data_IF_866504524419
#
_entry.id   IF_866504524419
#
_cell.length_a   1.000
_cell.length_b   1.000
_cell.length_c   1.000
_cell.angle_alpha   90.00
_cell.angle_beta   90.00
_cell.angle_gamma   90.00
#
_symmetry.space_group_name_H-M   'P 1'
#
loop_
_entity.id
_entity.type
_entity.pdbx_description
1 polymer ?
#
# COMPACT_ATOMS: atom_id res chain seq x y z
N UNK A 1 15.42 -25.97 -26.27
CA UNK A 1 13.65 -26.02 -26.64
C UNK A 1 13.60 -24.53 -25.78
N UNK A 2 12.87 -23.34 -26.52
CA UNK A 2 12.33 -21.99 -26.31
C UNK A 2 11.21 -22.63 -26.18
N UNK A 3 10.33 -22.79 -24.81
CA UNK A 3 9.37 -23.04 -24.37
C UNK A 3 8.09 -22.22 -24.85
N UNK A 4 7.52 -22.63 -25.76
CA UNK A 4 6.26 -21.99 -26.43
C UNK A 4 5.67 -21.47 -25.11
N UNK A 5 5.31 -20.02 -25.75
CA UNK A 5 4.35 -19.21 -24.74
C UNK A 5 3.24 -19.65 -24.69
N UNK A 6 2.89 -20.32 -23.68
CA UNK A 6 1.03 -20.22 -23.40
C UNK A 6 0.30 -19.12 -23.99
N UNK A 7 -0.05 -19.34 -25.01
CA UNK A 7 -0.97 -18.07 -25.80
C UNK A 7 -2.39 -18.24 -24.88
N UNK A 8 -2.64 -17.18 -24.06
CA UNK A 8 -4.07 -17.13 -23.37
C UNK A 8 -5.15 -16.57 -24.33
N UNK A 9 -6.18 -16.95 -25.45
CA UNK A 9 -7.32 -15.91 -25.70
C UNK A 9 -7.43 -14.87 -24.72
N UNK A 10 -8.27 -14.03 -25.34
CA UNK A 10 -8.52 -12.69 -24.52
C UNK A 10 -9.90 -13.41 -23.26
N UNK A 11 -10.68 -14.33 -23.62
CA UNK A 11 -11.60 -14.95 -22.85
C UNK A 11 -11.48 -15.49 -21.76
N UNK A 12 -10.46 -16.11 -21.75
CA UNK A 12 -9.25 -17.40 -20.96
C UNK A 12 -8.59 -16.55 -19.96
N UNK A 13 -7.55 -15.51 -20.73
CA UNK A 13 -7.04 -14.34 -19.47
C UNK A 13 -7.90 -13.85 -18.84
N UNK A 14 -9.11 -13.40 -19.33
CA UNK A 14 -10.19 -12.76 -18.25
C UNK A 14 -11.05 -13.23 -17.68
N UNK A 15 -11.26 -14.53 -17.51
CA UNK A 15 -11.40 -15.47 -16.28
C UNK A 15 -10.49 -16.00 -15.53
N UNK A 16 -9.63 -15.89 -15.79
CA UNK A 16 -8.25 -16.54 -15.03
C UNK A 16 -8.05 -15.19 -14.27
N UNK A 17 -7.71 -13.96 -14.87
CA UNK A 17 -7.82 -13.04 -14.21
C UNK A 17 -8.77 -12.68 -13.04
N UNK A 18 -9.84 -12.48 -13.17
CA UNK A 18 -10.60 -12.37 -12.27
C UNK A 18 -10.90 -13.49 -11.12
N UNK A 19 -11.05 -14.52 -11.43
CA UNK A 19 -10.38 -15.89 -10.16
C UNK A 19 -9.37 -15.55 -9.28
N UNK A 20 -7.91 -14.62 -10.02
CA UNK A 20 -6.77 -14.45 -9.02
C UNK A 20 -7.49 -13.34 -8.13
N UNK A 21 -8.28 -12.22 -8.84
CA UNK A 21 -8.72 -10.96 -8.16
C UNK A 21 -9.72 -11.49 -7.30
N UNK A 22 -10.58 -12.44 -7.17
CA UNK A 22 -11.35 -12.96 -6.29
C UNK A 22 -10.76 -13.65 -5.21
N UNK A 23 -9.66 -14.73 -5.88
CA UNK A 23 -8.30 -14.95 -4.60
C UNK A 23 -8.10 -13.99 -3.36
N UNK A 24 -7.60 -12.94 -3.86
CA UNK A 24 -7.16 -11.53 -3.34
C UNK A 24 -8.19 -11.52 -2.24
N UNK A 25 -9.33 -11.29 -3.04
CA UNK A 25 -10.53 -10.44 -2.04
C UNK A 25 -10.77 -11.33 -1.01
N UNK A 26 -11.12 -12.77 -1.32
CA UNK A 26 -11.00 -13.39 0.05
C UNK A 26 -9.83 -13.68 0.73
N UNK A 27 -8.79 -13.24 0.69
CA UNK A 27 -7.49 -13.07 1.86
C UNK A 27 -7.92 -11.99 2.50
N UNK A 28 -8.46 -10.70 1.62
CA UNK A 28 -9.14 -9.26 2.02
C UNK A 28 -9.86 -9.64 3.23
N UNK A 29 -11.37 -10.47 2.97
CA UNK A 29 -12.21 -10.82 3.50
C UNK A 29 -11.25 -11.09 4.81
N UNK A 30 -10.95 -12.36 4.66
CA UNK A 30 -10.59 -13.11 5.78
C UNK A 30 -9.63 -12.23 6.44
N UNK A 31 -8.61 -11.02 6.34
CA UNK A 31 -8.28 -10.08 7.10
C UNK A 31 -9.29 -9.35 7.92
N UNK A 32 -9.99 -8.92 7.35
CA UNK A 32 -10.92 -7.92 7.85
C UNK A 32 -11.92 -8.65 8.59
N UNK A 33 -12.53 -10.23 8.52
CA UNK A 33 -12.75 -10.67 9.71
C UNK A 33 -12.47 -10.74 11.00
N UNK A 34 -10.58 -11.37 10.96
CA UNK A 34 -9.97 -11.71 11.86
C UNK A 34 -9.19 -10.70 12.47
N UNK A 35 -9.21 -9.47 11.82
CA UNK A 35 -8.49 -8.46 12.54
C UNK A 35 -9.14 -7.96 14.34
N UNK A 36 -8.31 -7.54 14.43
CA UNK A 36 -8.92 -6.86 16.01
C UNK A 36 -8.95 -5.60 16.15
N UNK A 37 -7.78 -4.55 15.15
CA UNK A 37 -7.96 -3.26 14.96
C UNK A 37 -9.51 -2.55 14.12
N UNK A 38 -9.85 -1.79 14.86
CA UNK A 38 -10.98 -0.84 13.90
C UNK A 38 -10.31 -0.50 12.50
N UNK A 39 -8.63 -0.31 12.87
CA UNK A 39 -7.98 0.23 11.33
C UNK A 39 -8.08 -0.71 10.03
N UNK A 40 -8.08 -1.97 10.01
CA UNK A 40 -8.13 -3.00 9.50
C UNK A 40 -9.70 -3.58 8.95
N UNK A 41 -10.87 -3.59 10.28
CA UNK A 41 -11.55 -4.47 10.30
C UNK A 41 -12.59 -3.57 9.69
N UNK A 42 -12.55 -2.16 9.56
CA UNK A 42 -13.84 -0.72 9.60
C UNK A 42 -13.27 0.03 8.68
N UNK A 43 -12.03 0.57 8.88
CA UNK A 43 -11.18 1.67 7.81
C UNK A 43 -10.62 1.16 6.37
N UNK A 44 -10.62 -0.24 6.69
CA UNK A 44 -9.92 -1.14 5.35
C UNK A 44 -8.38 -0.47 5.31
N UNK A 45 -7.49 -0.26 5.98
CA UNK A 45 -6.29 0.55 5.97
C UNK A 45 -5.60 -1.18 5.29
N UNK A 46 -5.34 -1.48 4.10
CA UNK A 46 -4.95 -2.46 3.65
C UNK A 46 -4.40 -2.88 2.53
N UNK A 47 -3.67 -4.13 2.49
CA UNK A 47 -3.84 -4.61 0.81
C UNK A 47 -3.27 -5.76 1.03
N UNK A 48 -3.63 -6.35 0.30
CA UNK A 48 -3.35 -7.90 0.01
C UNK A 48 -3.05 -8.19 -1.58
N UNK A 49 -2.03 -9.59 -2.00
CA UNK A 49 -1.64 -9.45 -3.17
C UNK A 49 -0.98 -11.28 -3.25
N UNK A 50 -1.39 -11.55 -4.36
CA UNK A 50 -0.86 -12.62 -4.72
C UNK A 50 0.35 -12.18 -5.84
N UNK A 51 1.19 -12.67 -6.03
CA UNK A 51 2.76 -12.46 -6.68
C UNK A 51 3.20 -13.88 -7.28
N UNK A 52 3.55 -14.20 -7.83
CA UNK A 52 4.37 -14.91 -8.45
C UNK A 52 6.01 -15.66 -8.24
N UNK A 53 6.51 -16.11 -8.50
CA UNK A 53 7.30 -16.55 -8.16
C UNK A 53 8.71 -15.89 -8.42
N UNK A 54 8.94 -14.99 -9.36
CA UNK A 54 9.81 -13.89 -9.85
C UNK A 54 9.52 -12.85 -8.86
N UNK A 55 8.73 -12.86 -8.28
CA UNK A 55 8.11 -11.68 -7.04
C UNK A 55 7.26 -10.58 -7.59
N UNK A 56 6.83 -10.98 -9.19
CA UNK A 56 5.83 -9.61 -9.92
C UNK A 56 4.34 -9.71 -9.01
N UNK A 57 3.62 -8.59 -9.23
CA UNK A 57 2.27 -8.37 -8.77
C UNK A 57 1.34 -9.53 -10.06
N UNK A 58 0.57 -10.10 -9.64
CA UNK A 58 -0.34 -10.83 -10.46
C UNK A 58 -1.93 -10.26 -10.50
N UNK A 59 -2.52 -10.01 -9.04
CA UNK A 59 -3.42 -9.82 -8.67
C UNK A 59 -3.22 -9.10 -7.04
N UNK A 60 -4.00 -8.42 -6.69
CA UNK A 60 -4.66 -6.99 -5.46
C UNK A 60 -5.56 -7.36 -5.38
N UNK A 61 -6.32 -7.18 -4.11
CA UNK A 61 -7.38 -7.52 -3.18
C UNK A 61 -8.29 -5.81 -4.21
N UNK A 62 -9.65 -6.06 -4.26
CA UNK A 62 -10.33 -4.99 -5.07
C UNK A 62 -10.38 -3.57 -4.10
N UNK A 63 -10.56 -3.62 -2.81
CA UNK A 63 -10.35 -2.46 -1.81
C UNK A 63 -9.43 -2.08 -1.17
N UNK A 64 -7.98 -2.81 -1.88
CA UNK A 64 -6.48 -1.87 -1.53
C UNK A 64 -6.16 -0.50 -2.20
N UNK A 65 -5.80 0.01 -0.15
CA UNK A 65 -5.87 1.35 -0.59
C UNK A 65 -4.47 1.70 -1.36
N UNK A 66 -4.87 2.92 -2.27
CA UNK A 66 -3.70 3.42 -3.29
C UNK A 66 -2.19 3.72 -2.70
N UNK A 67 -1.98 3.86 -1.44
CA UNK A 67 -0.72 4.28 -0.83
C UNK A 67 0.16 3.00 -0.97
N UNK A 68 -0.20 1.65 -1.14
CA UNK A 68 0.55 0.23 -1.43
C UNK A 68 0.57 -0.32 -2.81
N UNK A 69 -0.12 0.84 -3.57
CA UNK A 69 0.47 0.38 -4.94
C UNK A 69 1.96 0.40 -5.19
N UNK A 70 2.81 -0.73 -5.88
CA UNK A 70 4.00 -1.09 -6.43
C UNK A 70 4.79 -1.25 -4.96
N UNK A 71 3.79 -0.90 -3.69
CA UNK A 71 4.96 -1.34 -2.42
C UNK A 71 5.25 -2.92 -2.06
N UNK A 72 4.24 -3.98 -2.44
CA UNK A 72 4.08 -5.20 -1.95
C UNK A 72 5.43 -5.86 -2.95
N UNK A 73 5.38 -5.71 -4.19
CA UNK A 73 6.76 -6.58 -5.11
C UNK A 73 8.12 -5.62 -4.89
N UNK A 74 8.03 -4.85 -4.48
CA UNK A 74 9.18 -3.67 -3.81
C UNK A 74 10.02 -4.48 -2.50
N UNK A 75 8.86 -4.78 -1.79
CA UNK A 75 9.52 -4.88 -0.38
C UNK A 75 9.49 -6.12 -0.03
N UNK A 76 8.51 -7.52 -1.41
CA UNK A 76 9.43 -8.65 -1.47
C UNK A 76 10.22 -8.76 -1.84
N UNK A 77 11.04 -7.96 -2.79
CA UNK A 77 12.19 -7.92 -3.31
C UNK A 77 13.69 -7.77 -1.99
N UNK A 78 12.96 -7.27 -0.97
CA UNK A 78 14.06 -7.04 0.41
C UNK A 78 14.24 -7.93 0.90
N UNK A 79 12.79 -8.46 1.15
CA UNK A 79 12.92 -9.99 1.63
C UNK A 79 13.55 -11.11 1.24
N UNK A 80 13.18 -11.37 -0.10
CA UNK A 80 14.13 -12.35 -1.21
C UNK A 80 15.48 -12.13 -0.82
N UNK A 81 16.08 -11.26 -1.11
CA UNK A 81 17.08 -10.55 -0.84
C UNK A 81 18.10 -10.72 0.54
N UNK A 82 17.44 -11.12 1.70
CA UNK A 82 17.65 -11.74 2.99
C UNK A 82 17.50 -13.17 3.22
N UNK A 83 16.28 -13.61 2.52
CA UNK A 83 15.65 -14.59 2.55
C UNK A 83 15.39 -15.92 1.12
N UNK A 84 16.96 -15.98 0.58
CA UNK A 84 16.51 -16.39 -0.33
C UNK A 84 15.39 -17.32 -1.09
N UNK A 85 14.52 -17.42 -2.27
CA UNK A 85 13.82 -18.87 -3.17
C UNK A 85 13.90 -19.53 -2.18
N UNK A 86 15.30 -20.28 -2.09
CA UNK A 86 16.08 -21.69 -1.97
C UNK A 86 16.20 -22.15 -0.76
N UNK A 87 15.99 -20.63 0.39
CA UNK A 87 16.05 -21.32 2.04
C UNK A 87 14.39 -21.05 2.26
N UNK A 88 13.62 -20.83 1.52
CA UNK A 88 12.43 -20.70 2.01
C UNK A 88 11.93 -22.31 2.40
N UNK A 89 10.65 -22.26 3.34
CA UNK A 89 10.18 -23.65 3.55
C UNK A 89 8.71 -23.33 3.93
N UNK A 90 7.68 -24.26 3.50
CA UNK A 90 6.50 -24.63 3.66
C UNK A 90 6.22 -24.26 5.02
N UNK A 91 5.40 -23.44 5.41
CA UNK A 91 5.01 -22.47 7.07
C UNK A 91 5.54 -21.40 7.15
N UNK A 92 6.74 -21.13 6.13
CA UNK A 92 7.31 -19.63 6.79
C UNK A 92 6.68 -18.47 6.54
N UNK A 93 6.45 -17.32 7.12
CA UNK A 93 6.25 -15.91 7.24
C UNK A 93 7.14 -14.93 7.47
N UNK A 94 7.47 -14.33 6.81
CA UNK A 94 8.35 -13.21 6.75
C UNK A 94 7.82 -11.78 7.02
N UNK A 95 8.08 -10.81 7.64
CA UNK A 95 7.79 -9.68 7.79
C UNK A 95 8.96 -8.22 8.28
N UNK A 96 8.01 -7.07 8.00
CA UNK A 96 8.84 -5.94 8.03
C UNK A 96 7.91 -4.87 8.10
N UNK A 97 8.29 -3.86 9.22
CA UNK A 97 7.61 -2.44 8.73
C UNK A 97 8.45 -1.51 8.92
N UNK A 98 9.61 -1.72 7.91
CA UNK A 98 10.64 -0.75 8.14
C UNK A 98 10.21 -0.13 6.77
N UNK A 99 10.10 1.73 7.31
CA UNK A 99 9.44 2.32 6.08
C UNK A 99 10.30 2.42 5.34
N UNK A 100 11.09 2.21 4.66
CA UNK A 100 12.69 2.71 3.31
C UNK A 100 12.33 1.25 2.31
N UNK A 101 11.90 -0.01 3.03
CA UNK A 101 11.64 -0.99 2.25
C UNK A 101 10.33 -1.46 2.41
N UNK A 102 9.63 -1.11 3.15
CA UNK A 102 7.91 -1.02 3.12
C UNK A 102 7.27 -0.02 2.65
N UNK A 103 6.26 0.56 3.01
CA UNK A 103 5.42 1.66 2.51
C UNK A 103 5.63 3.47 3.05
N UNK A 104 6.95 3.53 3.88
CA UNK A 104 6.81 4.20 4.13
C UNK A 104 6.54 4.66 5.66
N UNK A 105 6.17 4.16 6.61
CA UNK A 105 6.20 4.58 7.44
C UNK A 105 6.45 3.20 8.65
N UNK A 106 6.56 2.81 10.08
CA UNK A 106 6.38 2.08 10.40
C UNK A 106 5.23 1.17 11.16
N UNK A 107 4.13 1.94 11.41
CA UNK A 107 2.88 1.72 11.45
C UNK A 107 2.51 0.60 10.49
N UNK A 108 3.01 0.56 9.28
CA UNK A 108 2.57 -0.24 8.13
C UNK A 108 3.41 -1.72 8.50
N UNK A 109 2.95 -3.06 8.69
CA UNK A 109 3.40 -4.25 8.70
C UNK A 109 3.33 -4.87 7.25
N UNK A 110 4.14 -5.19 6.84
CA UNK A 110 3.78 -6.08 5.68
C UNK A 110 4.61 -7.78 5.76
N UNK A 111 3.47 -8.83 5.66
CA UNK A 111 3.95 -10.26 6.07
C UNK A 111 3.60 -10.67 4.73
N UNK A 112 4.71 -11.46 4.25
CA UNK A 112 4.45 -12.40 3.04
C UNK A 112 4.50 -14.27 3.80
N UNK A 113 3.82 -14.91 2.57
CA UNK A 113 4.06 -16.55 2.93
C UNK A 113 4.49 -16.79 1.45
N UNK A 114 5.52 -17.54 1.29
CA UNK A 114 5.80 -18.79 0.49
C UNK A 114 4.85 -19.40 0.11
N UNK A 115 4.59 -19.87 -0.95
CA UNK A 115 3.50 -20.69 -1.42
C UNK A 115 4.12 -21.76 -2.19
N UNK A 116 4.02 -23.12 -1.91
CA UNK A 116 4.71 -24.79 -2.41
C UNK A 116 3.48 -25.20 -2.87
N UNK A 117 3.69 -25.86 -3.97
CA UNK A 117 2.74 -26.81 -4.45
C UNK A 117 2.90 -27.91 -3.56
N UNK A 118 1.77 -28.78 -2.82
CA UNK A 118 1.70 -29.93 -2.21
C UNK A 118 1.93 -30.97 -2.39
N UNK A 119 2.13 -31.15 -4.18
CA UNK A 119 2.30 -32.73 -4.75
C UNK A 119 4.00 -32.74 -5.16
N UNK A 120 4.40 -31.37 -5.54
CA UNK A 120 5.63 -30.86 -6.35
C UNK A 120 6.56 -31.00 -5.26
N UNK A 121 6.41 -30.18 -3.89
CA UNK A 121 7.40 -29.11 -2.66
C UNK A 121 7.86 -28.20 -3.82
N UNK A 122 7.36 -27.77 -4.65
CA UNK A 122 8.15 -26.48 -5.83
C UNK A 122 7.83 -25.35 -5.24
N UNK A 123 8.36 -24.22 -5.03
CA UNK A 123 7.76 -23.10 -5.04
C UNK A 123 7.08 -22.42 -6.28
N UNK A 124 5.48 -22.08 -5.66
CA UNK A 124 4.62 -21.16 -7.11
C UNK A 124 4.38 -19.83 -7.15
N UNK A 125 4.91 -19.05 -6.23
CA UNK A 125 4.68 -17.94 -5.81
C UNK A 125 4.54 -17.02 -4.49
N UNK A 126 3.60 -16.27 -3.93
CA UNK A 126 3.74 -15.40 -2.64
C UNK A 126 2.40 -15.17 -2.89
N UNK A 127 2.01 -15.19 -1.68
CA UNK A 127 0.69 -14.66 -0.70
C UNK A 127 1.28 -12.93 -0.08
N UNK A 128 0.83 -11.98 0.27
CA UNK A 128 1.74 -10.63 0.88
C UNK A 128 0.19 -10.06 1.16
N UNK A 129 0.12 -9.40 2.68
CA UNK A 129 -0.68 -8.56 3.40
C UNK A 129 0.04 -7.75 3.40
N UNK A 130 -0.12 -6.32 3.53
CA UNK A 130 0.41 -5.08 4.18
C UNK A 130 -1.00 -4.23 4.85
N UNK A 131 -0.96 -4.42 6.07
CA UNK A 131 -2.17 -3.84 7.04
C UNK A 131 -1.24 -2.50 8.52
N UNK A 132 -2.04 -1.36 8.61
CA UNK A 132 -1.69 -0.40 9.19
C UNK A 132 -2.13 -0.78 10.50
N UNK A 133 -0.88 -1.05 11.87
CA UNK A 133 -0.76 -1.28 13.15
C UNK A 133 -1.31 -0.46 13.72
N UNK A 134 -2.15 -0.81 14.90
CA UNK A 134 -2.68 0.09 15.81
C UNK A 134 -2.08 0.75 16.73
N UNK A 135 -0.78 0.32 16.92
CA UNK A 135 0.55 0.51 17.67
C UNK A 135 2.12 0.01 17.69
N UNK A 136 2.75 0.80 17.49
CA UNK A 136 4.04 0.36 17.20
C UNK A 136 4.85 0.91 17.99
N UNK A 137 4.55 1.31 19.71
CA UNK A 137 5.53 1.77 20.39
C UNK A 137 5.38 3.70 20.23
N UNK A 138 6.73 3.41 20.75
CA UNK A 138 7.20 5.74 20.79
C UNK A 138 6.36 6.54 21.12
N UNK A 139 6.38 7.44 20.44
CA UNK A 139 5.65 8.87 20.48
C UNK A 139 3.93 8.98 20.28
N UNK A 140 3.76 7.65 19.26
CA UNK A 140 2.28 7.37 18.59
C UNK A 140 2.53 7.82 17.45
N UNK A 141 1.26 7.67 16.51
CA UNK A 141 1.04 7.89 15.40
C UNK A 141 1.18 9.71 15.45
N UNK A 142 1.80 10.29 14.40
CA UNK A 142 1.47 11.49 14.00
C UNK A 142 2.98 12.44 13.78
N UNK A 143 2.67 13.62 13.45
CA UNK A 143 3.94 14.70 12.80
C UNK A 143 5.28 14.98 14.15
N UNK A 144 4.59 14.54 15.43
CA UNK A 144 5.89 15.16 16.59
C UNK A 144 7.03 14.41 16.31
N UNK A 145 7.24 13.53 16.09
CA UNK A 145 8.39 12.71 15.77
C UNK A 145 9.91 13.65 14.97
N UNK A 146 11.10 14.05 15.97
CA UNK A 146 12.41 14.66 15.21
C UNK A 146 13.45 13.94 14.93
N UNK A 147 13.04 12.61 14.99
CA UNK A 147 14.17 11.66 14.19
C UNK A 147 13.39 10.00 14.14
N UNK A 148 13.47 9.00 13.26
CA UNK A 148 12.56 8.26 12.92
C UNK A 148 12.67 7.14 14.35
N UNK A 149 14.07 7.42 15.28
CA UNK A 149 13.80 6.61 16.51
C UNK A 149 13.13 6.93 17.96
N UNK A 150 12.20 8.10 17.31
CA UNK A 150 11.14 8.24 18.25
C UNK A 150 9.97 7.63 18.12
N UNK A 151 9.27 7.11 16.45
CA UNK A 151 8.37 6.76 15.91
C UNK A 151 7.77 5.29 16.48
N UNK A 152 8.74 4.47 17.05
CA UNK A 152 8.44 3.22 17.63
C UNK A 152 9.38 2.28 17.25
N UNK A 153 9.27 0.78 17.26
CA UNK A 153 9.80 0.01 17.20
C UNK A 153 9.74 -0.59 15.87
N UNK A 154 10.84 -0.52 15.12
CA UNK A 154 11.27 -0.74 13.62
C UNK A 154 11.51 -2.30 13.25
N UNK A 155 10.74 -3.19 13.04
CA UNK A 155 11.35 -4.67 12.88
C UNK A 155 11.75 -4.54 11.43
N UNK A 156 13.40 -4.86 11.24
CA UNK A 156 14.19 -5.82 10.19
C UNK A 156 13.37 -6.38 9.73
N UNK A 157 13.16 -6.90 8.33
CA UNK A 157 12.93 -8.01 8.03
C UNK A 157 13.64 -9.51 8.67
N UNK A 158 12.20 -10.03 9.06
CA UNK A 158 12.40 -11.28 10.11
C UNK A 158 11.12 -12.66 10.30
N UNK A 159 11.67 -13.49 9.80
CA UNK A 159 10.76 -14.53 9.83
C UNK A 159 9.97 -14.02 11.35
N UNK A 160 8.47 -14.24 11.25
CA UNK A 160 7.19 -14.07 11.91
C UNK A 160 6.97 -15.52 12.39
N UNK A 161 6.92 -16.48 11.23
CA UNK A 161 7.07 -17.84 11.76
C UNK A 161 8.19 -18.73 11.04
N UNK A 162 8.71 -19.60 11.31
CA UNK A 162 9.31 -20.51 10.45
C UNK A 162 8.92 -22.10 10.63
N UNK A 163 8.79 -22.70 9.56
CA UNK A 163 8.29 -24.10 9.13
C UNK A 163 7.14 -24.16 9.74
N UNK A 164 6.03 -23.10 9.74
CA UNK A 164 4.41 -23.15 10.72
C UNK A 164 4.64 -23.30 12.34
N UNK A 165 5.76 -22.94 12.45
CA UNK A 165 6.16 -22.85 13.75
C UNK A 165 6.58 -21.11 14.51
N UNK A 166 5.14 -20.55 15.13
CA UNK A 166 5.43 -19.06 15.31
C UNK A 166 6.35 -18.70 16.17
N UNK A 167 7.28 -17.22 15.81
CA UNK A 167 8.10 -16.73 16.57
C UNK A 167 7.49 -15.53 17.99
N UNK A 168 7.10 -16.57 18.88
CA UNK A 168 6.61 -16.26 19.86
C UNK A 168 7.43 -15.29 20.65
N UNK A 169 9.05 -15.13 20.69
CA UNK A 169 9.99 -14.56 20.99
C UNK A 169 9.66 -13.06 20.88
N UNK A 170 9.58 -12.84 19.29
CA UNK A 170 9.34 -11.58 18.57
C UNK A 170 7.69 -11.36 18.98
N UNK A 171 6.66 -12.00 18.94
CA UNK A 171 5.24 -11.76 19.58
C UNK A 171 6.11 -10.87 21.06
N UNK A 172 6.14 -11.59 21.65
CA UNK A 172 6.41 -10.78 22.98
C UNK A 172 7.60 -9.70 22.90
N UNK A 173 8.66 -9.59 22.02
CA UNK A 173 9.24 -8.34 22.19
C UNK A 173 8.06 -6.82 21.26
N UNK A 174 6.95 -7.57 20.67
CA UNK A 174 6.42 -6.25 20.28
C UNK A 174 5.37 -5.84 20.91
N UNK A 175 4.71 -7.22 21.75
CA UNK A 175 3.83 -6.90 22.95
C UNK A 175 4.16 -6.10 24.23
N UNK A 176 5.52 -6.03 24.71
CA UNK A 176 6.26 -5.13 25.44
C UNK A 176 6.18 -3.56 24.61
N UNK A 177 6.50 -3.52 23.78
CA UNK A 177 6.74 -2.01 23.12
C UNK A 177 5.77 -1.51 22.56
N UNK A 178 4.47 -2.16 22.70
CA UNK A 178 3.47 -1.20 22.74
C UNK A 178 2.37 -1.13 23.31
N UNK A 179 1.19 0.07 23.08
CA UNK A 179 -0.17 0.33 24.54
C UNK A 179 -1.13 -0.89 23.90
N UNK A 180 -1.38 -1.05 23.22
CA UNK A 180 -2.47 -2.13 22.55
C UNK A 180 -2.03 -3.55 22.02
N UNK A 181 -1.29 -4.33 23.13
CA UNK A 181 -0.80 -5.28 22.85
C UNK A 181 -1.99 -6.80 21.93
N UNK A 182 -2.79 -6.39 22.66
CA UNK A 182 -4.20 -7.88 22.06
C UNK A 182 -4.00 -6.95 20.72
N UNK A 183 -4.47 -6.10 20.33
CA UNK A 183 -4.79 -5.76 19.17
C UNK A 183 -4.06 -5.56 17.90
N UNK A 184 -2.74 -5.44 18.67
CA UNK A 184 -1.51 -5.81 17.65
C UNK A 184 -0.99 -7.02 17.40
N UNK A 185 -1.29 -7.61 18.18
CA UNK A 185 -0.76 -9.43 17.98
C UNK A 185 -1.83 -10.02 17.36
N UNK A 186 -3.15 -9.91 17.77
CA UNK A 186 -4.58 -9.92 16.79
C UNK A 186 -4.24 -10.16 15.63
N UNK A 187 -3.86 -8.59 15.16
CA UNK A 187 -3.81 -8.38 13.95
C UNK A 187 -2.36 -8.91 12.98
N UNK A 188 -1.44 -9.27 13.75
CA UNK A 188 0.05 -9.43 13.12
C UNK A 188 -1.06 -11.32 12.87
N UNK A 189 -1.58 -11.96 13.40
CA UNK A 189 -1.85 -13.55 13.49
C UNK A 189 -3.26 -13.24 12.43
N UNK A 190 -4.09 -12.47 12.09
CA UNK A 190 -4.92 -12.23 11.05
C UNK A 190 -4.25 -11.99 10.02
N UNK A 191 -2.95 -11.28 9.57
CA UNK A 191 -1.90 -11.06 8.49
C UNK A 191 -1.21 -12.75 8.45
N UNK A 192 -0.74 -13.40 9.23
CA UNK A 192 -0.58 -14.75 9.19
C UNK A 192 -1.41 -15.71 8.40
N UNK A 193 -2.88 -15.69 9.32
CA UNK A 193 -4.02 -16.56 8.79
C UNK A 193 -4.67 -16.20 7.52
N UNK A 194 -4.88 -15.25 6.58
CA UNK A 194 -5.36 -14.68 5.65
C UNK A 194 -3.95 -15.15 4.34
N UNK A 195 -3.17 -14.74 4.65
CA UNK A 195 -2.07 -15.33 4.02
C UNK A 195 -1.54 -17.19 3.42
N UNK A 196 -2.56 -17.59 4.68
CA UNK A 196 -2.26 -18.66 4.43
C UNK A 196 -3.58 -19.35 3.93
N UNK A 197 -5.03 -18.88 3.71
CA UNK A 197 -6.33 -19.73 3.11
C UNK A 197 -5.41 -18.59 1.61
N UNK A 198 -5.32 -17.22 1.37
CA UNK A 198 -4.77 -17.32 -0.02
C UNK A 198 -3.53 -17.63 -0.73
N UNK A 199 -2.99 -18.56 0.15
CA UNK A 199 -1.85 -19.30 -0.27
C UNK A 199 -2.77 -21.18 -0.65
N UNK A 200 -3.23 -21.61 -0.06
CA UNK A 200 -4.59 -22.40 -0.25
C UNK A 200 -4.95 -22.79 -1.40
N UNK A 201 -5.79 -21.29 -1.49
CA UNK A 201 -6.68 -21.09 -2.72
C UNK A 201 -5.86 -20.57 -3.89
N UNK A 202 -4.72 -20.45 -3.87
CA UNK A 202 -4.24 -20.20 -5.31
C UNK A 202 -3.05 -21.59 -5.58
N UNK A 203 -2.97 -22.45 -4.95
CA UNK A 203 -2.86 -24.03 -5.25
C UNK A 203 -3.85 -24.43 -5.78
N UNK A 204 -5.20 -24.39 -5.27
CA UNK A 204 -6.45 -24.67 -5.54
C UNK A 204 -6.77 -24.71 -6.73
N UNK A 205 -6.92 -23.29 -7.26
CA UNK A 205 -6.88 -22.31 -8.51
C UNK A 205 -5.71 -23.38 -9.79
N UNK A 206 -4.44 -23.30 -8.82
CA UNK A 206 -3.26 -23.81 -10.19
C UNK A 206 -3.75 -25.30 -10.86
N UNK A 207 -4.13 -26.05 -9.88
CA UNK A 207 -4.92 -27.44 -10.03
C UNK A 207 -6.01 -27.00 -10.57
N UNK A 208 -6.69 -26.55 -10.76
CA UNK A 208 -8.52 -26.85 -11.00
C UNK A 208 -8.30 -26.39 -12.67
N UNK A 209 -7.48 -25.42 -13.12
CA UNK A 209 -6.16 -25.08 -14.41
C UNK A 209 -5.25 -25.49 -14.70
N UNK A 210 -4.98 -26.45 -14.28
CA UNK A 210 -3.33 -27.16 -14.38
C UNK A 210 -2.71 -26.40 -15.09
N UNK A 211 -2.42 -25.20 -14.14
CA UNK A 211 -1.22 -24.25 -14.28
C UNK A 211 -0.23 -24.64 -13.35
N UNK A 212 0.85 -25.17 -14.20
CA UNK A 212 2.05 -25.74 -13.29
C UNK A 212 3.08 -24.51 -12.96
N UNK A 213 2.97 -23.03 -13.29
CA UNK A 213 3.58 -22.08 -13.40
C UNK A 213 2.61 -20.71 -13.55
N UNK A 214 3.29 -19.81 -12.67
CA UNK A 214 1.68 -18.49 -12.69
C UNK A 214 3.22 -17.54 -13.68
N UNK A 215 4.03 -17.88 -14.15
CA UNK A 215 4.96 -16.88 -14.93
C UNK A 215 4.49 -16.40 -16.38
N UNK A 216 4.06 -17.65 -16.95
CA UNK A 216 3.18 -17.21 -18.16
C UNK A 216 1.85 -16.40 -17.94
N UNK A 217 1.28 -16.74 -17.64
CA UNK A 217 -0.26 -15.83 -16.89
C UNK A 217 0.15 -14.76 -16.60
N UNK A 218 0.87 -14.50 -15.54
CA UNK A 218 1.41 -13.47 -14.57
C UNK A 218 1.86 -12.16 -16.44
N UNK A 219 2.89 -13.04 -16.92
CA UNK A 219 3.28 -12.21 -17.64
C UNK A 219 1.96 -11.16 -18.80
N UNK A 220 1.28 -12.19 -19.51
CA UNK A 220 -0.06 -12.37 -20.18
C UNK A 220 -0.80 -10.58 -19.59
N UNK A 221 -1.04 -11.06 -18.45
CA UNK A 221 -2.00 -10.43 -17.72
C UNK A 221 -1.19 -8.95 -17.49
N UNK A 222 0.02 -9.01 -16.97
CA UNK A 222 0.58 -7.24 -17.02
C UNK A 222 1.17 -7.07 -18.36
N UNK A 223 1.47 -7.79 -19.57
CA UNK A 223 1.64 -7.01 -20.79
C UNK A 223 0.27 -6.88 -21.25
N UNK A 224 -1.15 -7.07 -20.84
CA UNK A 224 -2.25 -6.49 -20.90
C UNK A 224 -2.15 -5.54 -20.57
N UNK A 225 -2.01 -5.12 -19.40
CA UNK A 225 -2.16 -4.00 -18.32
C UNK A 225 -1.39 -2.70 -19.18
N UNK A 226 -0.18 -3.08 -19.00
CA UNK A 226 0.87 -2.38 -19.86
C UNK A 226 0.03 -1.58 -21.25
N UNK A 227 -0.21 -2.29 -22.22
CA UNK A 227 -1.10 -2.07 -23.45
C UNK A 227 -2.07 -1.18 -23.44
N UNK A 228 -2.67 -1.56 -22.48
CA UNK A 228 -3.75 -0.38 -21.94
C UNK A 228 -3.59 0.73 -21.47
N UNK A 229 -2.53 0.97 -20.56
CA UNK A 229 -1.92 1.59 -19.65
C UNK A 229 -1.62 3.19 -21.22
N UNK A 230 -0.41 2.63 -21.81
CA UNK A 230 0.12 3.19 -23.26
C UNK A 230 -1.16 3.95 -24.22
N UNK A 231 -2.22 2.99 -24.33
CA UNK A 231 -2.69 3.02 -25.43
C UNK A 231 -3.63 4.62 -24.66
N UNK A 232 -4.09 4.46 -23.43
CA UNK A 232 -4.81 5.67 -22.40
C UNK A 232 -3.96 6.93 -22.28
N UNK A 233 -2.87 6.72 -22.14
CA UNK A 233 -1.34 7.68 -21.91
C UNK A 233 -1.69 8.71 -23.48
N UNK A 234 -1.89 8.27 -24.57
CA UNK A 234 -2.23 8.60 -25.57
C UNK A 234 -2.96 10.06 -25.61
N UNK A 235 -4.23 9.61 -25.20
CA UNK A 235 -5.86 10.59 -24.57
C UNK A 235 -4.97 11.76 -24.21
N UNK A 236 -3.60 11.65 -23.66
CA UNK A 236 -3.45 13.13 -22.86
C UNK A 236 -2.69 13.51 -23.62
N UNK A 237 -2.69 15.12 -23.70
CA UNK A 237 -1.78 15.87 -25.03
C UNK A 237 0.30 16.18 -24.73
N UNK A 238 0.36 15.45 -25.74
CA UNK A 238 2.11 15.76 -25.42
C UNK A 238 2.50 17.11 -25.08
N UNK A 239 4.03 17.27 -23.95
CA UNK A 239 3.90 18.43 -23.68
C UNK A 239 4.87 18.19 -22.35
N UNK A 240 5.17 19.25 -21.93
CA UNK A 240 6.31 19.18 -20.40
C UNK A 240 5.02 20.39 -19.73
N UNK A 241 4.91 19.96 -18.51
CA UNK A 241 3.96 20.92 -17.58
C UNK A 241 4.07 20.89 -16.37
N UNK A 242 4.50 21.62 -15.64
CA UNK A 242 5.00 22.36 -14.51
C UNK A 242 3.98 22.47 -13.55
N UNK A 243 4.12 22.19 -11.97
CA UNK A 243 3.24 22.47 -11.04
C UNK A 243 4.12 23.05 -9.84
N UNK A 244 3.31 23.82 -8.87
CA UNK A 244 4.13 24.15 -7.66
C UNK A 244 3.21 24.86 -6.61
N UNK A 245 3.16 23.73 -5.70
CA UNK A 245 2.02 24.50 -4.28
C UNK A 245 3.45 24.59 -2.83
N UNK A 246 2.56 25.98 -1.99
CA UNK A 246 3.48 26.10 -1.44
C UNK A 246 2.44 25.66 0.35
N UNK A 247 3.15 24.42 1.19
CA UNK A 247 2.33 24.11 2.03
C UNK A 247 2.83 24.49 3.31
N UNK A 248 1.81 24.09 4.54
CA UNK A 248 2.36 24.74 6.12
C UNK A 248 3.03 23.55 6.53
N UNK A 249 4.34 23.13 6.43
CA UNK A 249 5.14 22.39 7.00
C UNK A 249 5.47 22.39 8.61
N UNK A 250 4.37 22.85 9.18
CA UNK A 250 4.43 23.06 10.29
C UNK A 250 5.09 24.06 11.26
N UNK A 251 7.15 23.91 11.13
CA UNK A 251 7.58 25.07 11.38
C UNK A 251 8.05 26.54 10.29
N UNK A 252 8.38 26.10 9.48
CA UNK A 252 7.76 26.49 8.09
C UNK A 252 7.46 26.37 6.61
N UNK A 253 7.22 26.89 5.17
CA UNK A 253 6.39 26.91 4.22
C UNK A 253 7.55 25.97 3.40
N UNK A 254 7.09 25.20 2.80
CA UNK A 254 7.86 24.51 1.74
C UNK A 254 7.13 24.28 0.55
N UNK A 255 8.06 24.49 -0.41
CA UNK A 255 7.54 24.39 -2.01
C UNK A 255 7.49 22.93 -2.13
N UNK A 256 6.38 22.02 -2.74
CA UNK A 256 6.57 21.07 -3.55
C UNK A 256 6.31 21.24 -5.13
N UNK A 257 7.26 20.86 -5.91
CA UNK A 257 7.08 20.92 -6.97
C UNK A 257 7.30 19.89 -7.95
N UNK A 258 6.23 19.84 -9.43
CA UNK A 258 6.49 18.20 -9.79
C UNK A 258 6.68 19.43 -11.44
N UNK A 259 7.27 18.40 -12.17
CA UNK A 259 7.52 18.41 -13.82
C UNK A 259 6.79 17.00 -14.41
N UNK A 260 5.63 17.09 -15.29
CA UNK A 260 4.97 16.03 -15.64
C UNK A 260 5.68 16.05 -17.32
N UNK A 261 6.16 15.02 -18.06
CA UNK A 261 6.39 14.85 -19.45
C UNK A 261 5.71 13.85 -19.85
N UNK A 262 4.72 14.25 -20.72
CA UNK A 262 3.78 13.72 -21.68
C UNK A 262 4.41 13.43 -23.31
N UNK A 263 5.01 12.16 -23.36
CA UNK A 263 5.89 11.79 -24.94
C UNK A 263 4.98 10.19 -25.02
N UNK A 264 3.84 10.47 -26.11
CA UNK A 264 3.25 9.68 -26.98
C UNK A 264 2.46 8.56 -25.92
N UNK A 265 3.35 7.35 -25.54
CA UNK A 265 2.78 6.54 -24.90
C UNK A 265 3.41 6.49 -23.28
N UNK A 266 4.43 7.41 -23.18
CA UNK A 266 4.98 7.33 -21.64
C UNK A 266 4.96 8.95 -20.99
N UNK A 267 4.91 8.42 -19.64
CA UNK A 267 4.94 9.50 -18.52
C UNK A 267 6.05 9.37 -17.55
N UNK A 268 6.79 10.67 -18.04
CA UNK A 268 8.04 10.88 -16.66
C UNK A 268 7.70 12.18 -15.47
N UNK A 269 7.96 11.52 -14.07
CA UNK A 269 7.20 12.70 -13.66
C UNK A 269 8.35 12.87 -12.60
N UNK A 270 8.34 14.21 -12.40
CA UNK A 270 9.92 14.75 -11.63
C UNK A 270 9.82 15.63 -10.65
N UNK A 271 10.00 15.20 -9.25
CA UNK A 271 9.83 16.37 -8.53
C UNK A 271 11.11 17.15 -7.79
N UNK A 272 11.69 17.14 -9.06
CA UNK A 272 13.06 18.67 -8.56
C UNK A 272 12.69 19.75 -8.29
N UNK A 273 13.09 20.51 -7.96
CA UNK A 273 12.81 21.65 -6.78
C UNK A 273 11.71 21.78 -5.81
N UNK A 274 11.34 20.40 -4.84
CA UNK A 274 10.37 20.18 -3.72
C UNK A 274 11.90 20.34 -2.65
N UNK A 275 11.20 20.97 -1.65
CA UNK A 275 11.82 21.79 -0.57
C UNK A 275 12.59 20.43 0.25
N UNK A 276 13.89 20.88 1.19
CA UNK A 276 14.39 19.29 1.67
C UNK A 276 13.58 18.73 2.82
N UNK A 277 14.37 18.09 3.66
CA UNK A 277 13.36 16.94 4.74
C UNK A 277 13.63 18.33 5.87
N UNK A 278 12.15 17.82 7.00
CA UNK A 278 12.65 18.68 8.40
C UNK A 278 12.52 17.52 9.64
N UNK A 279 12.88 18.54 10.43
CA UNK A 279 12.66 17.22 11.80
C UNK A 279 11.48 17.49 12.19
N UNK A 280 10.19 17.15 11.30
CA UNK A 280 8.77 16.61 11.91
C UNK A 280 8.80 14.68 11.16
N UNK A 281 7.93 14.37 11.30
CA UNK A 281 7.18 13.05 10.87
C UNK A 281 6.12 13.49 9.96
N UNK A 282 6.39 14.43 9.34
CA UNK A 282 6.14 14.17 7.68
C UNK A 282 6.67 14.30 6.63
N UNK A 283 8.01 13.72 6.48
CA UNK A 283 8.30 13.19 5.34
C UNK A 283 8.52 12.16 4.66
N UNK A 284 8.82 12.36 3.63
CA UNK A 284 7.83 10.83 2.53
C UNK A 284 9.20 9.98 2.13
N UNK A 285 9.10 9.30 2.48
CA UNK A 285 9.88 8.22 1.85
C UNK A 285 9.41 7.84 0.29
N UNK A 286 10.22 7.51 -0.55
CA UNK A 286 9.95 7.17 -2.03
C UNK A 286 8.99 6.53 -2.56
N UNK A 287 8.68 5.85 -1.40
CA UNK A 287 8.13 4.37 -2.25
C UNK A 287 6.37 4.69 -2.46
N UNK A 288 6.45 5.76 -1.23
CA UNK A 288 4.96 6.92 -1.07
C UNK A 288 4.68 7.53 -1.82
N UNK A 289 5.88 8.24 -2.73
CA UNK A 289 5.77 9.27 -3.83
C UNK A 289 5.52 8.88 -4.67
N UNK A 290 5.93 7.10 -4.74
CA UNK A 290 6.00 6.69 -6.44
C UNK A 290 4.91 6.10 -6.19
N UNK A 291 3.79 5.61 -5.32
CA UNK A 291 2.45 4.74 -5.54
C UNK A 291 1.46 5.78 -5.30
N UNK A 292 1.90 7.11 -4.45
CA UNK A 292 1.02 7.69 -5.18
C UNK A 292 0.66 8.71 -6.59
N UNK A 293 1.83 8.81 -7.22
CA UNK A 293 1.83 9.44 -8.44
C UNK A 293 1.32 8.16 -9.04
N UNK A 294 1.78 6.86 -9.68
CA UNK A 294 0.87 5.78 -10.46
C UNK A 294 -0.36 6.05 -10.11
N UNK A 295 -1.20 6.13 -8.52
CA UNK A 295 -2.61 6.29 -8.72
C UNK A 295 -3.00 7.84 -9.20
N UNK A 296 -2.53 8.53 -9.28
CA UNK A 296 -3.04 9.53 -10.24
C UNK A 296 -3.01 9.59 -11.26
N UNK A 297 -2.00 9.30 -12.61
CA UNK A 297 -2.23 8.47 -13.75
C UNK A 297 -3.01 7.33 -14.11
N UNK A 298 -3.23 6.83 -13.09
CA UNK A 298 -4.24 5.49 -13.11
C UNK A 298 -5.87 6.08 -13.34
N UNK A 299 -5.99 7.07 -12.06
CA UNK A 299 -7.22 7.90 -12.29
C UNK A 299 -7.58 8.44 -13.52
N UNK A 300 -6.30 9.24 -14.15
CA UNK A 300 -6.41 9.76 -15.82
C UNK A 300 -6.76 8.47 -16.58
N UNK A 301 -6.58 7.54 -16.88
CA UNK A 301 -6.14 6.61 -17.97
C UNK A 301 -7.31 5.19 -17.76
N UNK A 302 -6.62 4.47 -16.75
CA UNK A 302 -7.30 3.41 -16.29
C UNK A 302 -7.71 3.00 -15.07
N UNK A 303 -8.69 3.42 -14.64
CA UNK A 303 -9.14 3.66 -13.20
C UNK A 303 -9.63 2.39 -12.67
N UNK A 304 -10.26 1.62 -13.76
CA UNK A 304 -11.08 0.37 -13.27
C UNK A 304 -10.46 -1.31 -13.74
N UNK A 305 -9.13 -0.74 -14.30
CA UNK A 305 -8.30 -1.87 -14.37
C UNK A 305 -7.83 -2.00 -13.30
N UNK A 306 -7.57 -3.50 -12.96
CA UNK A 306 -6.97 -3.99 -11.45
C UNK A 306 -5.36 -4.02 -11.70
N UNK A 307 -4.73 -3.79 -10.44
CA UNK A 307 -3.84 -3.30 -10.44
C UNK A 307 -2.63 -4.27 -10.40
N UNK A 308 -1.78 -3.85 -11.13
CA UNK A 308 -0.59 -4.63 -11.45
C UNK A 308 0.67 -4.18 -12.25
N UNK A 309 1.97 -4.57 -12.06
CA UNK A 309 3.35 -3.80 -12.49
C UNK A 309 3.10 -3.14 -14.00
N UNK A 310 2.45 -3.85 -14.60
CA UNK A 310 2.07 -4.01 -15.94
C UNK A 310 1.90 -2.43 -16.38
N UNK A 311 0.98 -2.13 -15.70
CA UNK A 311 0.66 -0.96 -15.93
C UNK A 311 1.31 0.78 -15.32
N UNK A 312 2.31 -0.22 -14.58
CA UNK A 312 2.96 1.05 -14.11
C UNK A 312 4.53 1.19 -15.18
N UNK A 313 4.60 0.15 -15.89
CA UNK A 313 5.96 -0.11 -16.78
C UNK A 313 6.17 1.98 -17.64
N UNK A 314 5.22 2.23 -18.42
CA UNK A 314 4.97 3.54 -19.21
C UNK A 314 5.30 4.92 -18.43
N UNK A 315 5.18 4.43 -17.32
CA UNK A 315 5.50 5.91 -16.39
C UNK A 315 6.85 5.78 -15.57
N UNK A 316 7.54 6.45 -14.83
CA UNK A 316 8.24 6.63 -14.59
C UNK A 316 8.33 7.83 -13.82
N UNK A 317 9.19 7.93 -12.06
CA UNK A 317 9.14 8.86 -11.20
C UNK A 317 10.17 8.89 -10.69
N UNK A 318 10.54 10.18 -10.34
CA UNK A 318 11.72 10.53 -9.35
C UNK A 318 11.50 11.76 -8.89
N UNK A 319 12.85 11.99 -7.95
CA UNK A 319 12.48 12.89 -6.60
C UNK A 319 14.23 13.03 -5.84
N UNK A 320 14.65 14.33 -5.98
CA UNK A 320 15.94 14.13 -5.33
C UNK A 320 15.97 13.55 -4.05
N UNK A 321 17.01 12.70 -3.59
CA UNK A 321 17.46 12.30 -2.60
C UNK A 321 17.33 13.24 -1.10
N UNK A 322 16.55 12.85 -0.24
CA UNK A 322 16.96 14.14 1.14
C UNK A 322 16.00 15.29 0.61
N UNK A 323 14.98 15.29 -0.52
CA UNK A 323 13.98 16.08 -0.65
C UNK A 323 12.67 15.96 0.23
N UNK A 324 11.76 16.47 0.45
CA UNK A 324 10.71 16.33 1.73
C UNK A 324 9.84 14.79 0.81
N UNK A 325 9.55 14.54 -0.57
CA UNK A 325 9.10 13.69 -1.25
C UNK A 325 10.29 12.41 -1.36
N UNK A 326 11.50 12.22 -0.60
CA UNK A 326 12.29 11.26 -1.31
C UNK A 326 13.10 11.10 0.09
N UNK A 327 12.55 11.05 1.16
CA UNK A 327 13.29 10.86 2.71
C UNK A 327 13.93 9.71 2.50
N UNK A 328 15.06 10.02 3.40
CA UNK A 328 16.32 9.18 3.45
C UNK A 328 16.55 8.95 5.38
N UNK A 329 16.99 7.87 5.66
CA UNK A 329 17.02 7.69 7.16
C UNK A 329 18.11 8.55 7.33
N UNK A 330 18.26 9.13 9.12
CA UNK A 330 17.32 8.80 9.75
C UNK A 330 15.76 9.80 10.07
N UNK A 331 15.51 10.44 9.06
CA UNK A 331 14.18 11.24 9.28
C UNK A 331 12.76 10.26 9.73
N UNK A 332 12.04 11.25 10.17
CA UNK A 332 11.09 10.78 10.73
C UNK A 332 9.84 10.77 9.75
N UNK A 333 8.90 9.86 9.62
CA UNK A 333 7.79 9.54 8.29
C UNK A 333 6.56 9.22 9.27
N UNK A 334 6.55 9.09 10.70
CA UNK A 334 5.14 8.63 10.76
C UNK A 334 3.47 9.07 10.15
N UNK A 335 3.72 10.23 9.88
CA UNK A 335 2.56 11.53 9.24
C UNK A 335 2.91 11.85 8.21
N UNK A 336 3.50 10.84 6.94
CA UNK A 336 4.09 10.58 5.94
C UNK A 336 2.77 11.17 4.58
N UNK A 337 1.57 10.78 5.24
CA UNK A 337 0.54 10.87 4.71
C UNK A 337 0.25 12.73 4.45
N UNK A 338 0.36 12.88 5.33
CA UNK A 338 0.12 14.75 5.50
C UNK A 338 0.50 15.43 4.08
N UNK A 339 1.75 14.97 4.07
CA UNK A 339 2.32 15.37 3.04
C UNK A 339 2.12 14.81 1.58
N UNK A 340 2.26 13.04 1.77
CA UNK A 340 2.04 12.51 0.54
C UNK A 340 0.57 12.48 -0.06
N UNK A 341 -0.32 13.29 0.35
CA UNK A 341 -1.67 13.30 -0.02
C UNK A 341 -1.69 14.62 -1.06
N UNK A 342 -0.64 15.12 -0.91
CA UNK A 342 -0.63 16.43 -2.29
C UNK A 342 -0.50 16.23 -3.47
N UNK A 343 0.57 14.93 -3.41
CA UNK A 343 1.18 14.44 -4.77
C UNK A 343 0.34 14.33 -5.69
N UNK A 344 -0.84 13.48 -5.49
CA UNK A 344 -2.26 13.71 -6.53
C UNK A 344 -2.38 14.84 -7.06
N UNK A 345 -3.30 15.90 -5.95
CA UNK A 345 -2.78 17.19 -6.78
C UNK A 345 -2.13 18.17 -7.18
N UNK A 346 -0.86 18.15 -6.80
CA UNK A 346 0.11 18.44 -7.93
C UNK A 346 0.16 18.04 -8.62
N UNK A 347 -0.03 16.68 -9.06
CA UNK A 347 -0.02 16.40 -10.76
C UNK A 347 -0.99 16.84 -11.42
N UNK A 348 -2.17 16.84 -10.57
CA UNK A 348 -3.27 16.85 -11.42
C UNK A 348 -3.28 18.55 -11.73
N UNK A 349 -2.54 19.10 -11.29
CA UNK A 349 -2.78 20.74 -11.29
C UNK A 349 -1.47 20.86 -12.31
N UNK A 350 -0.80 20.25 -12.96
CA UNK A 350 0.53 20.16 -13.24
C UNK A 350 -0.33 19.93 -14.90
N UNK A 351 -1.37 18.86 -14.63
CA UNK A 351 -1.76 17.97 -15.92
C UNK A 351 -3.43 18.71 -16.23
N UNK A 352 -3.33 19.82 -15.53
CA UNK A 352 -4.53 20.60 -15.69
C UNK A 352 -5.35 20.99 -17.28
N UNK A 353 -4.20 21.40 -18.10
CA UNK A 353 -4.45 22.09 -19.33
C UNK A 353 -4.24 20.57 -20.43
N UNK A 354 -3.51 19.54 -20.05
CA UNK A 354 -4.01 18.55 -20.93
C UNK A 354 -4.92 17.56 -20.91
N UNK A 355 -5.73 17.85 -19.58
CA UNK A 355 -7.07 16.96 -19.28
C UNK A 355 -7.83 16.74 -18.45
N UNK A 356 -8.06 18.61 -18.70
CA UNK A 356 -9.47 19.05 -17.78
C UNK A 356 -10.37 18.24 -17.54
N UNK A 357 -10.84 17.54 -18.30
CA UNK A 357 -12.28 16.65 -18.41
C UNK A 357 -11.93 15.81 -17.17
N UNK A 358 -10.84 15.27 -17.13
CA UNK A 358 -10.62 13.73 -16.05
C UNK A 358 -10.15 14.62 -14.97
N UNK A 359 -9.86 15.44 -14.44
CA UNK A 359 -8.58 16.03 -13.22
C UNK A 359 -9.77 16.42 -12.16
N UNK A 360 -9.64 15.90 -10.88
CA UNK A 360 -10.33 16.05 -9.93
C UNK A 360 -9.74 17.27 -9.20
N UNK A 361 -10.62 18.46 -8.76
CA UNK A 361 -10.18 19.32 -7.69
C UNK A 361 -9.65 18.47 -6.54
N UNK A 362 -8.84 19.58 -5.38
CA UNK A 362 -8.34 18.65 -4.27
C UNK A 362 -9.45 18.82 -3.46
N UNK A 363 -9.38 17.92 -2.54
CA UNK A 363 -10.83 17.56 -1.60
C UNK A 363 -9.93 18.25 -0.27
N UNK A 364 -8.97 18.48 -0.07
CA UNK A 364 -8.46 19.20 1.47
C UNK A 364 -8.62 17.94 2.58
N UNK A 365 -8.25 16.53 1.93
CA UNK A 365 -7.24 15.94 2.72
C UNK A 365 -8.46 15.19 3.83
N UNK A 366 -7.51 14.25 4.47
CA UNK A 366 -8.39 13.27 5.70
C UNK A 366 -8.15 13.61 6.78
N UNK A 367 -8.52 13.86 7.99
CA UNK A 367 -8.24 14.56 9.42
C UNK A 367 -7.60 13.11 10.06
N UNK A 368 -7.77 13.21 10.85
CA UNK A 368 -6.88 11.87 11.48
C UNK A 368 -6.67 12.19 13.41
N UNK A 369 -7.44 11.80 13.86
CA UNK A 369 -7.84 12.04 15.10
C UNK A 369 -6.84 10.89 15.66
N UNK A 370 -5.51 11.45 16.41
CA UNK A 370 -5.39 9.91 17.29
C UNK A 370 -5.57 10.44 19.19
N UNK A 371 -6.46 9.26 19.27
CA UNK A 371 -6.59 9.84 20.48
C UNK A 371 -5.39 8.46 21.61
N UNK A 372 -5.04 9.07 22.48
CA UNK A 372 -4.17 8.63 23.97
C UNK A 372 -4.26 8.56 25.54
N UNK A 373 -4.28 7.58 25.73
CA UNK A 373 -4.88 7.67 27.29
C UNK A 373 -4.86 6.74 27.99
N UNK A 374 -5.26 6.70 29.40
CA UNK A 374 -5.85 5.51 30.23
C UNK A 374 -7.38 5.68 30.75
N UNK A 375 -8.40 4.09 30.51
CA UNK A 375 -9.20 3.49 30.80
C UNK A 375 -9.23 3.95 32.69
N UNK A 376 -10.42 4.00 32.93
CA UNK A 376 -10.59 4.06 34.31
C UNK A 376 -9.91 2.59 35.39
N UNK A 377 -10.10 1.58 34.69
CA UNK A 377 -9.44 0.10 35.20
C UNK A 377 -8.07 0.80 34.73
N UNK A 378 -7.34 1.56 34.38
CA UNK A 378 -5.97 1.70 34.15
C UNK A 378 -5.57 1.05 33.25
N UNK A 379 -6.11 0.76 32.03
CA UNK A 379 -5.41 -0.35 30.76
C UNK A 379 -4.74 1.14 29.63
N UNK A 380 -4.57 1.17 29.32
CA UNK A 380 -4.14 2.34 28.07
C UNK A 380 -4.85 2.17 26.90
N UNK A 381 -5.46 3.34 26.08
CA UNK A 381 -5.93 4.03 25.45
C UNK A 381 -5.04 3.78 23.50
N UNK A 382 -5.20 3.72 22.94
CA UNK A 382 -4.30 4.05 21.63
C UNK A 382 -5.38 4.19 20.69
N UNK A 383 -6.03 4.64 19.90
CA UNK A 383 -7.04 4.66 18.89
C UNK A 383 -6.39 6.15 17.79
N UNK A 384 -6.91 5.53 16.70
CA UNK A 384 -6.88 6.24 15.44
C UNK A 384 -8.31 6.74 14.77
N UNK A 385 -8.66 7.30 14.75
CA UNK A 385 -9.58 7.39 13.85
C UNK A 385 -9.39 8.40 12.17
N UNK A 386 -10.46 7.85 11.52
CA UNK A 386 -10.38 8.62 10.16
C UNK A 386 -11.69 9.70 10.13
N UNK A 387 -11.37 10.67 9.38
CA UNK A 387 -12.82 11.50 9.29
C UNK A 387 -12.46 11.48 7.76
N UNK A 388 -13.31 12.16 7.05
CA UNK A 388 -13.52 12.02 5.72
C UNK A 388 -13.61 13.70 5.40
N UNK A 389 -12.92 14.15 4.58
CA UNK A 389 -13.22 15.80 4.47
C UNK A 389 -14.10 15.96 2.81
N UNK A 390 -14.52 14.53 1.99
CA UNK A 390 -15.54 14.94 0.79
C UNK A 390 -13.87 14.31 -0.36
N UNK A 391 -14.83 14.29 -1.33
CA UNK A 391 -14.33 14.19 -2.52
C UNK A 391 -14.74 15.72 -3.59
N UNK A 392 -12.83 15.86 -4.39
CA UNK A 392 -13.07 17.06 -5.11
C UNK A 392 -14.16 16.89 -6.06
N UNK A 393 -14.76 18.19 -6.34
CA UNK A 393 -15.35 18.28 -8.03
C UNK A 393 -14.50 17.98 -8.93
N UNK A 394 -15.13 17.07 -10.10
CA UNK A 394 -14.85 16.76 -11.43
C UNK A 394 -15.70 17.51 -12.76
N UNK A 395 -14.93 17.69 -13.37
CA UNK A 395 -15.87 18.52 -14.77
C UNK A 395 -16.96 18.41 -14.66
N UNK A 396 -18.17 19.39 -14.34
CA UNK A 396 -19.48 19.12 -14.54
C UNK A 396 -19.83 18.64 -14.06
N UNK A 397 -19.31 18.23 -12.35
CA UNK A 397 -20.24 17.18 -11.64
C UNK A 397 -19.35 18.11 -9.81
N UNK A 398 -20.32 17.82 -9.37
CA UNK A 398 -20.23 18.55 -8.03
C UNK A 398 -19.55 17.14 -7.18
N UNK A 399 -18.23 17.61 -5.78
CA UNK A 399 -17.50 16.48 -4.97
C UNK A 399 -18.70 15.84 -4.24
N UNK A 400 -18.46 14.52 -3.85
CA UNK A 400 -19.61 14.08 -2.70
C UNK A 400 -18.84 14.23 -1.51
N UNK A 401 -19.90 14.72 -0.26
CA UNK A 401 -19.13 14.60 0.79
C UNK A 401 -18.95 13.24 1.11
N UNK A 402 -18.17 13.65 2.34
CA UNK A 402 -17.39 12.22 3.27
C UNK A 402 -17.10 10.78 2.46
N UNK A 403 -16.10 11.10 1.57
CA UNK A 403 -15.56 9.94 0.58
C UNK A 403 -14.10 10.33 0.63
N UNK A 404 -13.60 9.24 1.14
CA UNK A 404 -11.93 9.62 1.49
C UNK A 404 -10.70 9.11 0.15
N UNK A 405 -11.13 10.28 -0.60
CA UNK A 405 -9.90 10.46 -1.64
C UNK A 405 -8.57 11.18 -1.42
N UNK A 406 -7.55 11.29 -1.27
CA UNK A 406 -7.67 10.03 -2.26
C UNK A 406 -7.10 8.86 -1.45
N UNK A 407 -7.53 8.83 -0.30
CA UNK A 407 -6.91 7.91 0.83
C UNK A 407 -8.14 6.37 0.80
N UNK A 408 -8.95 6.42 0.10
CA UNK A 408 -9.75 5.22 0.15
C UNK A 408 -10.19 4.57 1.59
N UNK A 409 -9.59 4.92 2.47
CA UNK A 409 -10.22 4.35 3.70
C UNK A 409 -11.69 4.91 4.53
N UNK A 410 -12.54 3.60 4.96
CA UNK A 410 -13.51 4.51 5.25
C UNK A 410 -13.48 4.50 6.99
N UNK A 411 -14.21 5.54 6.75
CA UNK A 411 -14.75 6.38 8.34
C UNK A 411 -15.38 4.99 9.34
N UNK A 412 -15.21 5.21 10.43
CA UNK A 412 -15.49 3.87 11.87
C UNK A 412 -16.62 4.68 11.92
N UNK A 413 -17.73 4.31 12.14
CA UNK A 413 -19.13 5.07 12.32
C UNK A 413 -18.72 5.37 14.34
N UNK A 414 -19.54 6.31 14.12
CA UNK A 414 -19.15 5.95 15.79
C UNK A 414 -19.70 5.74 16.91
N UNK A 415 -20.93 4.70 16.56
CA UNK A 415 -21.49 4.20 17.37
C UNK A 415 -20.35 2.45 17.73
N UNK A 416 -19.86 2.38 16.64
CA UNK A 416 -18.76 1.08 16.54
C UNK A 416 -17.31 1.67 17.37
N UNK A 417 -17.22 2.88 17.33
CA UNK A 417 -15.96 3.49 18.39
C UNK A 417 -16.38 3.42 19.70
N UNK A 418 -17.59 3.72 20.14
CA UNK A 418 -18.07 4.08 21.82
C UNK A 418 -18.41 2.41 22.16
N UNK A 419 -18.73 1.39 21.18
CA UNK A 419 -18.77 -0.33 21.40
C UNK A 419 -17.43 -0.66 21.53
N UNK A 420 -16.22 -0.40 20.74
CA UNK A 420 -14.94 -0.93 21.04
C UNK A 420 -13.98 0.13 22.23
N UNK A 421 -13.67 0.81 22.04
CA UNK A 421 -12.80 2.39 23.05
C UNK A 421 -13.35 1.88 24.17
N UNK A 422 -15.20 2.21 24.60
CA UNK A 422 -16.14 2.58 26.07
C UNK A 422 -15.77 4.01 26.10
N UNK A 423 -15.56 5.10 25.23
CA UNK A 423 -15.01 5.82 25.21
C UNK A 423 -16.61 6.74 24.61
N UNK A 424 -17.81 7.57 24.89
CA UNK A 424 -18.58 8.33 24.46
C UNK A 424 -17.79 9.82 23.61
N UNK A 425 -18.49 9.72 22.13
CA UNK A 425 -18.26 10.74 21.30
C UNK A 425 -19.60 11.58 21.67
N UNK A 426 -19.30 12.95 21.84
CA UNK A 426 -20.63 13.60 22.49
C UNK A 426 -20.43 15.26 21.35
#
# INVERSE_FOLDING_TARGET
MMDEAKEFDAVSLGILWDRLVSITDEIESTLVRTSFSTIVSESYDLTVVVLDREGRLVAQGSHSIPVFIGTAPRTLKYMLQKFPPETLMPGDVICTNDPWMGTGHMFDISVMRPVFSTAKGTLLGYTMSITHLPDVGGIGFGAAASEIYHEGLRLPIVKLAESGVINEFLLDLIAVNVRTPESTIGDLRANIACNEVGGRQLVEFMNEYAIDDLSALSNAIRNQSELAMREKIKDIRNGTYDNSILIEAIDEPITLSCKVEVEDEKIEIDFDGTGGCVSRGINVPFCYTNAMSLYSIKCLTIPNLPNNEGAARPISVSAPEGCLLNAQPPFPTGARHAIGHFVPGLIFGALEEAAADKIQADNGMIDLLTVQGTHPDGRPISTIHFVSGGFGALHGLDGRDCLPGPSNMAAVPVEIWESITGMSVI
#
